data_IF_366461592524
#
_entry.id   IF_366461592524
#
_cell.length_a   1.000
_cell.length_b   1.000
_cell.length_c   1.000
_cell.angle_alpha   90.00
_cell.angle_beta   90.00
_cell.angle_gamma   90.00
#
_symmetry.space_group_name_H-M   'P 1'
#
loop_
_entity.id
_entity.type
_entity.pdbx_description
1 polymer ?
#
# COMPACT_ATOMS: atom_id res chain seq x y z
N UNK A 1 1.88 22.21 -4.60
CA UNK A 1 2.44 21.22 -5.28
C UNK A 1 1.08 20.21 -5.19
N UNK A 2 0.73 19.70 -3.98
CA UNK A 2 -0.03 18.86 -3.82
C UNK A 2 -1.14 18.52 -4.60
N UNK A 3 -2.05 19.47 -5.31
CA UNK A 3 -3.18 19.47 -6.24
C UNK A 3 -2.69 19.58 -7.45
N UNK A 4 -1.63 20.27 -7.56
CA UNK A 4 -0.85 20.15 -9.39
C UNK A 4 -0.71 18.87 -9.71
N UNK A 5 0.16 18.08 -8.33
CA UNK A 5 0.32 17.12 -8.26
C UNK A 5 -0.57 15.84 -8.95
N UNK A 6 -1.16 15.81 -8.45
CA UNK A 6 -2.66 14.78 -8.15
C UNK A 6 -2.65 14.96 -9.74
N UNK A 7 -3.31 15.81 -10.41
CA UNK A 7 -3.67 16.41 -11.90
C UNK A 7 -3.06 15.44 -12.56
N UNK A 8 -1.65 15.92 -12.69
CA UNK A 8 -0.27 15.56 -13.82
C UNK A 8 -0.01 13.91 -13.82
N UNK A 9 -0.10 14.01 -12.51
CA UNK A 9 0.22 12.24 -12.36
C UNK A 9 -1.34 11.96 -12.94
N UNK A 10 -2.46 12.01 -12.23
CA UNK A 10 -3.69 11.29 -12.73
C UNK A 10 -3.89 11.48 -14.16
N UNK A 11 -3.33 12.50 -15.05
CA UNK A 11 -2.90 12.64 -16.58
C UNK A 11 -1.99 11.43 -17.12
N UNK A 12 -1.17 11.19 -16.66
CA UNK A 12 -0.09 10.34 -17.09
C UNK A 12 -0.44 8.41 -16.86
N UNK A 13 -1.34 8.66 -15.87
CA UNK A 13 -2.04 7.33 -15.65
C UNK A 13 -3.24 7.13 -16.26
N UNK A 14 -3.92 7.86 -16.45
CA UNK A 14 -4.88 7.91 -17.28
C UNK A 14 -4.64 7.44 -18.70
N UNK A 15 -3.30 8.03 -19.09
CA UNK A 15 -2.80 8.05 -20.79
C UNK A 15 -2.06 6.89 -20.64
N UNK A 16 -1.31 5.95 -19.25
CA UNK A 16 -1.23 4.60 -19.26
C UNK A 16 -2.51 3.77 -19.23
N UNK A 17 -3.51 3.92 -18.81
CA UNK A 17 -4.37 3.26 -18.47
C UNK A 17 -5.39 3.28 -19.80
N UNK A 18 -5.53 4.22 -20.35
CA UNK A 18 -5.84 3.92 -21.82
C UNK A 18 -5.28 3.40 -23.06
N UNK A 19 -3.72 3.21 -22.69
CA UNK A 19 -2.53 2.37 -23.73
C UNK A 19 -3.19 0.85 -23.04
N UNK A 20 -3.30 0.37 -21.85
CA UNK A 20 -2.99 -1.03 -21.15
C UNK A 20 -4.94 -1.49 -21.65
N UNK A 21 -5.99 -0.38 -21.72
CA UNK A 21 -7.35 -0.49 -22.31
C UNK A 21 -7.11 -1.11 -23.93
N UNK A 22 -6.34 -1.03 -24.09
CA UNK A 22 -6.03 -0.70 -25.52
C UNK A 22 -5.61 -2.14 -26.45
N UNK A 23 -4.24 -1.77 -25.66
CA UNK A 23 -3.17 -2.66 -26.00
C UNK A 23 -3.12 -4.41 -25.28
N UNK A 24 -4.10 -4.08 -24.14
CA UNK A 24 -3.62 -5.01 -23.07
C UNK A 24 -2.29 -5.44 -22.15
N UNK A 25 -1.13 -4.65 -22.73
CA UNK A 25 0.23 -4.93 -22.40
C UNK A 25 0.48 -3.70 -21.09
N UNK A 26 1.08 -4.16 -19.72
CA UNK A 26 1.58 -3.33 -19.11
C UNK A 26 3.11 -2.88 -19.21
N UNK A 27 3.88 -4.21 -19.91
CA UNK A 27 5.30 -4.16 -20.03
C UNK A 27 5.79 -3.01 -20.76
N UNK A 28 6.74 -2.05 -20.13
CA UNK A 28 7.13 -1.35 -20.99
C UNK A 28 8.00 -1.47 -22.29
N UNK A 29 8.36 -2.75 -22.26
CA UNK A 29 9.67 -3.52 -23.16
C UNK A 29 8.49 -4.26 -23.98
N UNK A 30 7.18 -4.58 -24.01
CA UNK A 30 6.03 -4.60 -25.20
C UNK A 30 5.26 -3.55 -25.75
N UNK A 31 5.71 -2.50 -25.37
CA UNK A 31 5.09 -1.25 -26.09
C UNK A 31 6.53 -0.14 -27.06
N UNK A 32 5.36 0.11 -28.14
CA UNK A 32 6.41 1.33 -28.56
C UNK A 32 6.14 1.45 -30.17
N UNK A 33 6.07 2.83 -30.86
CA UNK A 33 5.61 3.08 -32.16
C UNK A 33 3.97 3.41 -32.09
N UNK A 34 3.02 3.94 -30.69
CA UNK A 34 1.92 4.30 -30.68
C UNK A 34 1.47 5.33 -30.74
N UNK A 35 2.69 6.15 -30.82
CA UNK A 35 2.23 7.85 -31.46
C UNK A 35 1.35 7.75 -32.86
N UNK A 36 1.63 6.98 -33.72
CA UNK A 36 0.78 6.73 -34.76
C UNK A 36 -0.50 6.47 -34.90
N UNK A 37 -0.72 5.53 -34.28
CA UNK A 37 -2.16 4.48 -33.36
C UNK A 37 -2.96 5.59 -32.54
N UNK A 38 -2.29 6.07 -31.86
CA UNK A 38 -2.98 6.90 -30.52
C UNK A 38 -2.01 7.98 -30.25
N UNK A 39 -2.52 8.89 -31.62
CA UNK A 39 -2.07 10.24 -31.16
C UNK A 39 -2.15 11.39 -30.27
N UNK A 40 -3.59 11.71 -30.52
CA UNK A 40 -4.49 12.47 -28.96
C UNK A 40 -4.28 11.61 -27.97
N UNK A 41 -4.04 10.47 -27.61
CA UNK A 41 -3.14 9.45 -26.50
C UNK A 41 -2.32 10.66 -25.90
N UNK A 42 -1.23 10.04 -27.00
CA UNK A 42 0.23 10.86 -26.81
C UNK A 42 0.41 12.05 -26.83
N UNK A 43 -0.75 12.59 -27.10
CA UNK A 43 -0.17 14.31 -26.88
C UNK A 43 -0.96 14.80 -25.58
N UNK A 44 -1.59 14.17 -25.20
CA UNK A 44 -2.03 14.37 -23.48
C UNK A 44 -0.88 13.75 -22.37
N UNK A 45 -0.73 12.39 -22.53
CA UNK A 45 0.83 11.83 -21.89
C UNK A 45 1.79 12.97 -22.37
N UNK A 46 2.32 13.67 -22.79
CA UNK A 46 3.20 14.53 -23.27
C UNK A 46 2.81 15.55 -22.38
N UNK A 47 1.56 16.03 -22.63
CA UNK A 47 1.20 17.20 -21.37
C UNK A 47 1.27 16.63 -20.31
N UNK A 48 0.78 15.81 -19.52
CA UNK A 48 1.14 15.34 -18.44
C UNK A 48 2.73 15.25 -18.09
N UNK A 49 3.53 14.30 -18.91
CA UNK A 49 5.05 14.30 -18.99
C UNK A 49 5.56 16.00 -19.17
N UNK A 50 5.40 17.23 -19.96
CA UNK A 50 5.86 18.60 -19.79
C UNK A 50 5.47 18.74 -17.91
N UNK A 51 4.36 18.74 -17.76
CA UNK A 51 3.65 19.14 -16.58
C UNK A 51 4.25 18.56 -15.47
N UNK A 52 4.67 17.48 -15.03
CA UNK A 52 5.51 16.92 -14.21
C UNK A 52 6.54 17.06 -14.03
N UNK A 53 7.26 17.34 -15.30
CA UNK A 53 9.02 17.62 -15.48
C UNK A 53 9.14 19.08 -15.07
N UNK A 54 7.68 19.56 -14.79
CA UNK A 54 8.20 21.19 -14.20
C UNK A 54 8.89 22.27 -16.01
N UNK A 55 8.42 21.84 -17.06
CA UNK A 55 8.38 22.70 -18.07
C UNK A 55 7.81 24.61 -17.93
N UNK A 56 7.84 25.18 -17.93
CA UNK A 56 7.53 26.48 -18.47
C UNK A 56 6.10 26.21 -18.69
N UNK A 57 5.21 27.57 -18.44
CA UNK A 57 3.79 27.57 -18.93
C UNK A 57 2.69 26.26 -18.28
N UNK A 58 3.68 25.13 -17.54
CA UNK A 58 2.89 24.46 -16.99
C UNK A 58 2.88 24.18 -15.38
N UNK A 59 1.78 23.83 -14.57
CA UNK A 59 1.77 23.97 -13.22
C UNK A 59 2.48 23.20 -12.30
N UNK A 60 3.42 22.50 -13.22
CA UNK A 60 4.41 21.72 -12.35
C UNK A 60 5.63 22.45 -12.22
N UNK A 61 5.84 23.58 -13.06
CA UNK A 61 7.01 24.71 -12.93
C UNK A 61 6.67 25.71 -11.79
N UNK A 62 5.29 26.13 -11.34
CA UNK A 62 4.66 27.37 -10.92
C UNK A 62 4.67 26.52 -9.52
N UNK A 63 4.31 25.18 -9.30
CA UNK A 63 4.76 24.40 -7.94
C UNK A 63 5.65 24.06 -7.23
N UNK A 64 7.09 23.27 -8.50
CA UNK A 64 7.95 22.97 -7.80
C UNK A 64 8.88 23.94 -7.67
N UNK A 65 9.18 24.95 -8.33
CA UNK A 65 9.95 26.34 -8.21
C UNK A 65 9.67 26.96 -7.25
N UNK A 66 8.59 27.03 -6.73
CA UNK A 66 7.87 27.59 -5.27
C UNK A 66 8.54 26.94 -4.08
N UNK A 67 8.72 25.51 -4.30
CA UNK A 67 8.90 25.17 -3.32
C UNK A 67 10.69 24.85 -2.86
N UNK A 68 11.37 25.05 -4.25
CA UNK A 68 12.57 25.17 -4.59
C UNK A 68 12.96 26.59 -3.86
N UNK A 69 12.50 27.75 -4.04
CA UNK A 69 13.09 28.72 -3.64
C UNK A 69 12.24 29.16 -2.55
N UNK A 70 11.50 28.58 -1.66
CA UNK A 70 11.39 28.58 -0.30
C UNK A 70 12.12 27.68 0.46
N UNK A 71 12.54 26.62 -0.04
CA UNK A 71 13.96 25.95 0.46
C UNK A 71 15.25 26.74 0.92
N UNK A 72 15.59 27.78 -0.52
CA UNK A 72 16.81 28.63 -0.73
C UNK A 72 16.39 29.69 0.34
N UNK A 73 15.09 30.35 0.44
CA UNK A 73 15.07 31.39 1.13
C UNK A 73 15.20 31.22 2.60
N UNK A 74 14.97 29.73 3.07
CA UNK A 74 14.89 29.34 4.54
C UNK A 74 16.70 29.20 5.14
N UNK A 75 17.52 29.08 4.00
CA UNK A 75 18.93 28.90 4.07
C UNK A 75 19.12 27.26 4.07
N UNK A 76 18.23 26.39 3.56
CA UNK A 76 17.95 24.68 3.80
C UNK A 76 18.82 24.27 2.06
N UNK A 77 20.04 24.42 2.11
CA UNK A 77 21.10 24.42 0.94
C UNK A 77 20.83 23.02 0.86
N UNK A 78 21.03 21.98 1.32
CA UNK A 78 20.87 20.70 1.39
C UNK A 78 20.08 20.05 1.15
N UNK A 79 18.51 20.78 1.39
CA UNK A 79 17.21 20.21 1.14
C UNK A 79 16.93 20.53 -0.44
N UNK A 80 17.33 21.60 -0.96
CA UNK A 80 17.12 22.30 -2.04
C UNK A 80 17.84 21.33 -2.94
N UNK A 81 19.24 21.19 -2.86
CA UNK A 81 20.52 20.17 -3.85
C UNK A 81 19.45 18.89 -3.59
N UNK A 82 19.01 18.77 -2.82
CA UNK A 82 17.97 17.38 -2.77
C UNK A 82 17.02 17.15 -3.74
N UNK A 83 16.19 18.15 -3.59
CA UNK A 83 15.02 18.35 -4.73
C UNK A 83 15.61 19.14 -5.90
N UNK A 84 16.64 19.80 -6.19
CA UNK A 84 17.14 19.87 -7.29
C UNK A 84 17.24 18.59 -8.18
N UNK A 85 18.20 17.44 -7.33
CA UNK A 85 18.22 16.31 -7.65
C UNK A 85 16.81 15.02 -8.22
N UNK A 86 16.32 15.59 -6.93
CA UNK A 86 15.11 14.84 -7.70
C UNK A 86 13.96 15.51 -8.62
N UNK A 87 14.03 16.40 -8.89
CA UNK A 87 13.41 17.11 -9.76
C UNK A 87 14.23 16.74 -11.47
N UNK A 88 15.67 16.50 -11.45
CA UNK A 88 15.88 15.89 -12.52
C UNK A 88 15.68 14.57 -12.96
N UNK A 89 15.66 14.02 -11.71
CA UNK A 89 15.30 12.37 -12.05
C UNK A 89 13.88 11.93 -12.06
N UNK A 90 13.10 12.96 -11.81
CA UNK A 90 11.86 13.11 -12.08
C UNK A 90 11.31 13.51 -13.63
N UNK A 91 11.79 13.91 -14.57
CA UNK A 91 12.15 14.72 -15.41
C UNK A 91 12.28 13.71 -16.53
N UNK A 92 13.75 13.15 -15.76
CA UNK A 92 14.30 11.42 -16.90
C UNK A 92 13.44 10.67 -16.81
N UNK A 93 12.95 9.79 -15.50
CA UNK A 93 11.92 9.01 -15.14
C UNK A 93 11.01 9.32 -15.90
N UNK A 94 9.90 9.91 -15.01
CA UNK A 94 8.51 10.50 -15.64
C UNK A 94 7.93 11.26 -17.40
N UNK A 95 9.02 12.22 -17.43
CA UNK A 95 8.98 13.17 -18.35
C UNK A 95 9.62 12.69 -19.45
N UNK A 96 10.44 11.85 -19.62
CA UNK A 96 11.61 11.12 -20.87
C UNK A 96 10.99 9.65 -20.97
N UNK A 97 11.19 8.82 -19.78
CA UNK A 97 11.18 7.29 -19.90
C UNK A 97 9.53 7.01 -20.43
N UNK A 98 8.64 7.18 -19.90
CA UNK A 98 7.33 6.93 -19.92
C UNK A 98 6.70 7.20 -20.89
N UNK A 99 6.78 8.54 -21.53
CA UNK A 99 6.47 8.83 -23.37
C UNK A 99 7.26 8.29 -24.36
N UNK A 100 8.32 8.25 -24.18
CA UNK A 100 9.72 7.62 -25.08
C UNK A 100 9.47 5.79 -25.07
N UNK A 101 9.17 5.26 -23.78
CA UNK A 101 9.03 3.97 -24.41
C UNK A 101 7.44 3.17 -24.73
N UNK A 102 6.24 4.26 -24.21
CA UNK A 102 5.15 3.79 -24.68
C UNK A 102 5.23 4.19 -26.09
N UNK A 103 5.33 5.42 -26.58
CA UNK A 103 4.70 5.85 -27.92
C UNK A 103 6.21 6.24 -28.69
N UNK A 104 7.37 6.53 -28.68
CA UNK A 104 8.25 6.59 -28.82
C UNK A 104 9.71 5.55 -29.70
N UNK A 105 9.28 4.39 -28.78
CA UNK A 105 10.28 3.60 -28.80
C UNK A 105 10.32 2.28 -30.00
N UNK A 106 10.90 1.13 -30.17
CA UNK A 106 10.87 0.23 -30.91
C UNK A 106 9.24 0.58 -31.67
N UNK A 107 9.20 -0.20 -32.73
CA UNK A 107 7.31 -0.69 -33.58
C UNK A 107 7.41 -2.28 -32.58
N UNK A 108 6.37 -1.66 -31.71
CA UNK A 108 5.75 -3.17 -31.44
C UNK A 108 4.77 -3.57 -32.43
N UNK A 109 4.49 -3.32 -32.89
CA UNK A 109 3.47 -3.74 -34.05
C UNK A 109 1.80 -3.79 -33.81
N UNK A 110 2.00 -3.10 -32.82
CA UNK A 110 0.14 -2.96 -32.21
C UNK A 110 -0.07 -2.02 -33.08
N UNK A 111 -1.41 -2.23 -33.42
CA UNK A 111 -1.98 -1.30 -34.27
C UNK A 111 -3.40 -1.16 -33.44
N UNK A 112 -3.26 -0.54 -32.31
CA UNK A 112 -4.64 -0.71 -31.28
C UNK A 112 -5.38 0.84 -32.14
N UNK A 113 -6.45 0.77 -31.79
CA UNK A 113 -7.69 2.23 -32.31
C UNK A 113 -7.59 3.43 -30.76
N UNK A 114 -7.64 4.63 -31.04
CA UNK A 114 -7.62 5.35 -30.02
C UNK A 114 -8.02 5.56 -28.93
N UNK A 115 -7.64 6.09 -28.05
CA UNK A 115 -8.85 5.55 -26.79
C UNK A 115 -10.06 6.10 -27.03
N UNK A 116 -11.20 5.62 -25.92
CA UNK A 116 -12.79 5.84 -26.37
C UNK A 116 -12.63 7.38 -25.99
N UNK A 117 -13.54 8.04 -26.44
CA UNK A 117 -14.09 9.38 -26.36
C UNK A 117 -14.34 10.04 -24.98
N UNK A 118 -14.85 9.44 -23.94
CA UNK A 118 -14.89 9.37 -22.28
C UNK A 118 -13.31 9.67 -21.84
N UNK A 119 -12.52 8.87 -21.68
CA UNK A 119 -11.22 8.76 -21.66
C UNK A 119 -10.50 9.83 -21.83
N UNK A 120 -10.72 10.46 -23.21
CA UNK A 120 -10.34 11.58 -24.11
C UNK A 120 -10.50 12.86 -23.18
N UNK A 121 -11.82 12.70 -22.87
CA UNK A 121 -12.44 14.13 -22.40
C UNK A 121 -11.76 14.13 -21.29
N UNK A 122 -11.46 13.38 -20.44
CA UNK A 122 -11.18 12.94 -18.98
C UNK A 122 -9.60 13.87 -19.16
N UNK A 123 -8.98 12.80 -20.06
CA UNK A 123 -7.21 13.80 -20.10
C UNK A 123 -7.21 15.03 -20.76
N UNK A 124 -8.34 15.30 -21.73
CA UNK A 124 -8.43 16.32 -21.85
C UNK A 124 -8.67 17.81 -20.94
N UNK A 125 -9.29 17.71 -20.34
CA UNK A 125 -9.72 18.48 -18.49
C UNK A 125 -8.62 18.09 -18.02
N UNK A 126 -7.95 17.69 -17.64
CA UNK A 126 -6.49 17.44 -16.97
C UNK A 126 -5.69 18.12 -17.53
N UNK A 127 -5.33 17.78 -18.58
CA UNK A 127 -4.13 18.90 -19.27
C UNK A 127 -4.67 19.83 -19.76
N UNK A 128 -6.20 20.52 -19.70
CA UNK A 128 -6.33 21.85 -19.90
C UNK A 128 -6.11 22.18 -18.35
N UNK A 129 -6.01 22.14 -17.29
CA UNK A 129 -6.23 22.20 -15.68
C UNK A 129 -4.51 21.90 -15.56
N UNK A 130 -3.38 21.41 -16.01
CA UNK A 130 -2.20 21.51 -16.06
C UNK A 130 -1.74 22.55 -16.46
N UNK A 131 -2.08 22.90 -18.44
CA UNK A 131 -1.71 24.28 -18.60
C UNK A 131 -2.71 25.14 -18.05
N UNK A 132 -3.36 25.63 -17.88
CA UNK A 132 -4.25 26.85 -17.18
C UNK A 132 -3.40 27.31 -15.62
N UNK A 133 -3.59 26.16 -15.06
CA UNK A 133 -2.85 26.48 -13.23
C UNK A 133 -1.18 26.66 -13.38
N UNK A 134 -0.25 26.44 -15.17
CA UNK A 134 0.78 27.35 -14.85
C UNK A 134 0.39 28.35 -15.45
N UNK A 135 -0.31 28.83 -16.53
CA UNK A 135 -0.09 29.82 -17.19
C UNK A 135 -1.24 31.16 -16.03
N UNK A 136 -1.86 30.74 -15.43
CA UNK A 136 -3.29 31.50 -14.47
C UNK A 136 -2.55 30.85 -12.81
N UNK A 137 -1.81 31.25 -12.77
CA UNK A 137 -1.90 30.53 -11.10
C UNK A 137 -2.37 30.93 -9.85
N UNK A 138 -2.81 32.32 -10.31
CA UNK A 138 -2.96 33.21 -8.86
C UNK A 138 -4.26 32.70 -8.56
N UNK A 139 -5.08 31.94 -9.33
CA UNK A 139 -6.60 31.21 -9.01
C UNK A 139 -6.51 30.27 -8.31
N UNK A 140 -4.84 29.69 -8.12
CA UNK A 140 -4.82 28.74 -6.85
C UNK A 140 -4.24 29.56 -5.73
N UNK A 141 -3.43 30.15 -6.07
CA UNK A 141 -3.05 31.04 -5.12
C UNK A 141 -3.92 31.80 -3.94
N UNK A 142 -4.88 32.55 -4.59
CA UNK A 142 -6.04 32.96 -3.92
C UNK A 142 -6.98 31.83 -2.70
N UNK A 143 -6.99 30.92 -2.99
CA UNK A 143 -7.48 29.43 -2.73
C UNK A 143 -6.87 28.80 -1.46
N UNK A 144 -5.53 29.40 -1.32
CA UNK A 144 -4.42 29.31 -0.26
C UNK A 144 -5.01 29.43 1.20
N UNK A 145 -4.82 28.91 2.28
CA UNK A 145 -5.33 29.72 3.64
C UNK A 145 -4.14 30.36 3.97
N UNK A 146 -2.81 30.84 3.43
CA UNK A 146 -1.89 31.61 3.37
C UNK A 146 -1.55 32.61 2.82
N UNK A 147 -1.41 33.92 2.49
CA UNK A 147 -0.84 34.70 1.36
C UNK A 147 0.66 34.48 1.19
N UNK A 148 0.02 34.30 -0.58
CA UNK A 148 1.66 33.63 -1.51
C UNK A 148 2.18 34.82 -2.06
N UNK A 149 3.03 35.28 -1.61
CA UNK A 149 3.92 36.04 -2.41
C UNK A 149 4.41 35.81 -3.68
N UNK A 150 4.81 35.14 -4.49
CA UNK A 150 5.37 33.98 -5.21
C UNK A 150 5.10 34.55 -6.54
N UNK A 151 6.56 34.97 -7.10
CA UNK A 151 6.20 35.31 -9.04
C UNK A 151 6.85 34.10 -9.93
N UNK A 152 5.84 33.08 -10.10
CA UNK A 152 6.82 32.15 -10.87
C UNK A 152 7.56 32.52 -12.41
N UNK A 153 7.09 33.57 -12.96
CA UNK A 153 7.94 34.00 -14.31
C UNK A 153 8.56 34.95 -14.48
N UNK A 154 9.29 34.80 -12.99
CA UNK A 154 10.40 36.05 -13.23
C UNK A 154 11.66 35.02 -14.15
N UNK A 155 12.64 36.21 -14.74
CA UNK A 155 13.99 35.41 -15.29
C UNK A 155 14.41 34.48 -15.14
N UNK A 156 14.67 34.65 -13.55
CA UNK A 156 16.03 33.81 -12.55
C UNK A 156 15.10 32.42 -12.11
N UNK A 157 14.07 32.56 -12.38
CA UNK A 157 13.14 30.74 -11.87
C UNK A 157 13.01 30.63 -13.64
N UNK A 158 12.20 30.87 -14.72
CA UNK A 158 12.54 30.67 -16.04
C UNK A 158 13.62 30.42 -16.27
N UNK A 159 14.95 31.02 -15.94
CA UNK A 159 16.35 30.00 -16.64
C UNK A 159 17.02 29.06 -15.33
N UNK A 160 16.97 29.01 -14.40
CA UNK A 160 16.97 27.91 -13.72
C UNK A 160 16.49 26.92 -14.09
N UNK A 161 15.40 27.03 -14.16
CA UNK A 161 14.56 25.67 -14.74
C UNK A 161 14.78 25.25 -16.36
N UNK A 162 14.88 26.07 -17.15
CA UNK A 162 15.87 25.56 -18.30
C UNK A 162 16.74 25.13 -18.15
N UNK A 163 17.81 25.84 -17.65
CA UNK A 163 19.05 25.13 -17.07
C UNK A 163 18.95 23.48 -16.79
N UNK A 164 18.17 23.58 -15.81
CA UNK A 164 17.93 22.33 -15.11
C UNK A 164 17.27 21.16 -16.61
N UNK A 165 16.58 21.52 -16.92
CA UNK A 165 15.49 20.36 -17.72
C UNK A 165 16.94 20.37 -19.03
N UNK A 166 17.53 21.51 -19.70
CA UNK A 166 18.66 21.40 -20.62
C UNK A 166 19.96 20.28 -19.80
N UNK A 167 20.50 20.97 -18.93
CA UNK A 167 21.47 19.64 -18.86
C UNK A 167 21.23 18.16 -18.07
N UNK A 168 19.34 17.75 -17.80
CA UNK A 168 19.15 16.83 -17.50
C UNK A 168 18.85 16.25 -18.63
N UNK A 169 18.36 16.72 -19.47
CA UNK A 169 18.23 16.75 -21.05
C UNK A 169 19.31 15.77 -21.92
N UNK A 170 20.53 16.63 -21.90
CA UNK A 170 21.83 16.43 -22.30
C UNK A 170 22.53 15.22 -21.42
N UNK A 171 22.66 15.30 -19.88
CA UNK A 171 22.96 14.20 -19.51
C UNK A 171 22.16 12.59 -20.40
N UNK A 172 20.88 12.65 -20.05
CA UNK A 172 20.44 11.46 -20.67
C UNK A 172 20.59 11.10 -22.27
N UNK A 173 20.91 12.37 -23.12
CA UNK A 173 20.81 12.25 -24.35
C UNK A 173 22.84 12.09 -24.66
N UNK A 174 23.33 12.30 -24.15
CA UNK A 174 24.71 11.73 -23.80
C UNK A 174 24.69 10.57 -23.33
N UNK A 175 23.78 9.64 -22.21
CA UNK A 175 23.63 8.61 -21.47
C UNK A 175 23.71 7.65 -22.91
N UNK A 176 22.53 7.87 -23.58
CA UNK A 176 22.07 7.55 -24.95
C UNK A 176 22.99 7.14 -26.10
N UNK A 177 24.01 8.36 -25.86
CA UNK A 177 24.99 8.27 -27.05
C UNK A 177 26.18 7.24 -27.57
N UNK A 178 26.55 7.79 -26.11
CA UNK A 178 27.59 6.54 -25.77
C UNK A 178 27.61 5.30 -25.36
N UNK A 179 26.38 4.68 -25.60
CA UNK A 179 25.83 3.44 -25.36
C UNK A 179 25.15 3.28 -23.50
N UNK A 180 26.15 4.08 -22.77
CA UNK A 180 26.01 3.14 -21.36
C UNK A 180 24.75 3.63 -21.00
N UNK A 181 23.62 3.99 -21.40
CA UNK A 181 22.21 4.10 -21.12
C UNK A 181 21.64 2.22 -20.79
N UNK A 182 21.24 2.00 -19.94
CA UNK A 182 20.73 0.20 -19.45
C UNK A 182 19.59 -0.05 -20.64
N UNK A 183 20.09 -1.03 -21.49
CA UNK A 183 19.67 -1.57 -22.02
C UNK A 183 17.88 -2.19 -21.62
N UNK A 184 16.71 -1.93 -22.42
CA UNK A 184 15.30 -2.50 -22.12
C UNK A 184 15.22 -4.17 -21.52
N UNK A 185 15.69 -4.65 -20.64
CA UNK A 185 15.87 -5.89 -20.07
C UNK A 185 14.35 -5.92 -19.79
N UNK A 186 14.03 -7.36 -20.38
CA UNK A 186 12.53 -8.28 -20.02
C UNK A 186 13.31 -8.41 -18.62
N UNK A 187 12.02 -7.62 -17.67
CA UNK A 187 12.13 -8.11 -15.91
C UNK A 187 10.92 -7.39 -15.66
N UNK A 188 10.34 -9.03 -14.68
CA UNK A 188 9.57 -8.61 -13.65
C UNK A 188 9.22 -7.96 -12.90
N UNK A 189 8.82 -6.77 -12.48
CA UNK A 189 9.60 -6.28 -11.64
C UNK A 189 7.97 -6.63 -10.76
N UNK A 190 8.73 -7.24 -9.69
CA UNK A 190 8.26 -7.85 -8.19
C UNK A 190 7.46 -6.29 -7.38
N UNK A 191 6.40 -6.27 -7.85
CA UNK A 191 5.42 -4.83 -6.90
C UNK A 191 4.89 -5.38 -5.50
N UNK A 192 5.23 -4.29 -4.40
CA UNK A 192 5.01 -4.55 -3.39
C UNK A 192 3.72 -5.28 -3.04
N UNK A 193 2.53 -5.89 -4.13
CA UNK A 193 1.40 -6.31 -3.73
C UNK A 193 2.32 -7.65 -3.71
N UNK A 194 3.20 -8.21 -4.17
CA UNK A 194 3.77 -9.29 -3.84
C UNK A 194 4.14 -9.79 -2.37
N UNK A 195 4.60 -8.81 -2.30
CA UNK A 195 4.97 -9.00 -0.54
C UNK A 195 3.43 -9.02 0.63
N UNK A 196 2.99 -8.09 0.10
CA UNK A 196 1.51 -9.00 1.12
C UNK A 196 0.52 -9.94 0.74
N UNK A 197 0.50 -10.21 -0.47
CA UNK A 197 -0.22 -11.18 -1.44
C UNK A 197 -0.17 -12.50 -1.17
N UNK A 198 1.24 -12.59 -1.54
CA UNK A 198 2.04 -13.89 -1.84
C UNK A 198 3.22 -14.33 -0.55
N UNK A 199 3.74 -13.29 -0.37
CA UNK A 199 5.22 -13.41 1.04
C UNK A 199 4.13 -13.82 2.23
N UNK A 200 3.52 -12.75 2.74
CA UNK A 200 2.89 -12.59 4.26
C UNK A 200 2.14 -13.52 4.71
N UNK A 201 0.92 -14.08 3.54
CA UNK A 201 0.70 -14.87 3.82
C UNK A 201 0.74 -16.79 4.14
N UNK A 202 1.82 -16.95 3.04
CA UNK A 202 2.53 -18.26 3.14
C UNK A 202 2.98 -17.99 4.32
N UNK A 203 3.62 -17.11 5.04
CA UNK A 203 4.46 -17.17 5.97
C UNK A 203 3.81 -17.26 7.55
N UNK A 204 2.69 -16.52 7.37
CA UNK A 204 1.49 -16.27 8.69
C UNK A 204 0.86 -17.73 8.27
N UNK A 205 0.69 -18.36 7.21
CA UNK A 205 0.27 -19.75 7.33
C UNK A 205 0.81 -20.78 7.57
N UNK A 206 2.36 -20.58 7.50
CA UNK A 206 3.56 -21.75 7.77
C UNK A 206 4.17 -21.38 9.79
N UNK A 207 3.69 -20.08 9.86
CA UNK A 207 3.65 -19.95 11.56
C UNK A 207 2.57 -20.48 12.46
N UNK A 208 1.52 -20.28 11.79
CA UNK A 208 -0.16 -20.30 12.23
C UNK A 208 0.25 -22.24 11.74
N UNK A 209 0.67 -23.09 11.38
CA UNK A 209 1.18 -24.19 10.98
C UNK A 209 1.76 -25.13 12.08
N UNK A 210 3.28 -24.50 12.25
CA UNK A 210 4.05 -24.55 13.07
C UNK A 210 3.56 -24.23 14.88
N UNK A 211 2.63 -23.10 15.22
CA UNK A 211 2.31 -22.87 16.32
C UNK A 211 0.97 -23.94 16.78
N UNK A 212 0.09 -24.30 15.54
CA UNK A 212 -0.94 -25.08 16.22
C UNK A 212 -0.33 -26.33 15.93
N UNK A 213 0.91 -26.88 15.64
CA UNK A 213 1.61 -28.48 16.22
C UNK A 213 2.07 -28.53 16.82
N UNK A 214 2.27 -27.26 17.59
CA UNK A 214 2.95 -27.04 18.69
C UNK A 214 1.72 -27.06 20.04
N UNK A 215 0.90 -26.39 20.09
CA UNK A 215 -0.46 -25.99 21.07
C UNK A 215 -1.12 -26.40 20.65
N UNK A 216 -1.84 -27.75 19.77
CA UNK A 216 -2.28 -28.40 19.98
C UNK A 216 -2.60 -29.89 20.53
N UNK A 217 -1.01 -30.83 20.29
CA UNK A 217 -1.23 -31.64 21.32
C UNK A 217 -1.02 -31.06 22.52
N UNK A 218 -0.37 -29.98 23.28
CA UNK A 218 -0.84 -29.38 24.79
C UNK A 218 -2.12 -29.49 25.03
N UNK A 219 -2.77 -28.58 24.36
CA UNK A 219 -4.31 -28.71 24.60
C UNK A 219 -4.71 -29.94 24.89
N UNK A 220 -4.84 -30.56 23.50
CA UNK A 220 -5.58 -31.74 23.77
C UNK A 220 -5.19 -32.69 25.06
N UNK A 221 -3.74 -32.83 25.29
CA UNK A 221 -3.62 -33.18 26.79
C UNK A 221 -4.29 -33.43 27.76
N UNK A 222 -4.23 -31.50 27.72
CA UNK A 222 -4.56 -30.67 28.77
C UNK A 222 -6.28 -30.91 29.17
N UNK A 223 -7.27 -31.25 28.49
CA UNK A 223 -8.38 -31.77 28.55
C UNK A 223 -8.31 -32.75 28.13
N UNK A 224 -7.70 -34.01 28.25
CA UNK A 224 -7.70 -35.30 28.48
C UNK A 224 -7.54 -35.38 29.65
N UNK A 225 -6.69 -35.01 30.44
CA UNK A 225 -5.96 -34.94 31.98
C UNK A 225 -7.27 -34.10 32.72
N UNK A 226 -7.83 -32.71 32.43
CA UNK A 226 -9.34 -32.32 32.44
C UNK A 226 -10.36 -33.39 33.13
N UNK A 227 -10.47 -34.51 31.71
CA UNK A 227 -11.77 -35.33 31.56
C UNK A 227 -11.45 -36.27 32.27
N UNK A 228 -10.14 -36.55 32.58
CA UNK A 228 -9.90 -37.80 33.61
C UNK A 228 -9.86 -37.42 34.63
N UNK A 229 -9.50 -36.04 35.21
CA UNK A 229 -10.03 -36.01 36.69
C UNK A 229 -11.27 -35.59 37.00
N UNK A 230 -11.83 -35.45 36.18
CA UNK A 230 -13.63 -34.80 36.13
C UNK A 230 -13.98 -36.08 35.97
N UNK A 231 -14.12 -37.17 35.24
CA UNK A 231 -14.77 -38.65 35.76
C UNK A 231 -13.76 -39.23 36.73
N UNK A 232 -12.44 -38.79 37.53
CA UNK A 232 -12.45 -39.72 38.81
C UNK A 232 -13.40 -39.04 39.93
N UNK A 233 -13.04 -37.35 39.99
CA UNK A 233 -14.35 -37.03 40.70
C UNK A 233 -15.76 -37.45 40.60
N UNK A 234 -16.09 -37.16 39.82
CA UNK A 234 -17.11 -38.36 39.22
C UNK A 234 -17.76 -39.55 39.60
N UNK A 235 -16.38 -40.40 39.52
CA UNK A 235 -16.48 -42.03 40.37
C UNK A 235 -16.38 -41.52 41.91
N UNK A 236 -15.71 -40.66 42.51
CA UNK A 236 -15.75 -40.88 44.24
C UNK A 236 -17.10 -39.80 44.79
N UNK A 237 -17.11 -39.09 43.97
CA UNK A 237 -18.36 -38.00 44.23
C UNK A 237 -19.59 -37.49 43.42
N UNK A 238 -19.71 -38.15 42.02
CA UNK A 238 -20.96 -38.63 41.31
C UNK A 238 -22.33 -38.90 41.88
N UNK A 239 -23.27 -38.85 41.54
CA UNK A 239 -24.78 -39.58 42.31
C UNK A 239 -24.37 -40.94 42.38
N UNK A 240 -23.83 -41.72 41.75
CA UNK A 240 -23.40 -43.19 41.86
C UNK A 240 -22.03 -43.25 42.60
N UNK A 241 -21.54 -42.80 42.67
CA UNK A 241 -20.27 -43.11 43.48
C UNK A 241 -20.19 -43.37 44.90
N UNK A 242 -19.31 -44.07 44.87
CA UNK A 242 -18.61 -45.14 46.69
C UNK A 242 -19.36 -44.41 47.34
N UNK A 243 -19.58 -43.17 47.59
CA UNK A 243 -19.78 -42.04 49.02
C UNK A 243 -21.05 -41.86 48.82
N UNK A 244 -21.71 -42.05 47.97
CA UNK A 244 -23.05 -41.91 47.05
C UNK A 244 -23.92 -43.37 47.84
N UNK A 245 -23.36 -44.22 48.05
CA UNK A 245 -24.62 -45.12 48.58
C UNK A 245 -24.57 -44.61 49.54
N UNK A 246 -26.09 -44.73 49.50
CA UNK A 246 -26.76 -44.58 51.03
C UNK A 246 -26.70 -45.81 52.07
N UNK A 247 -25.96 -45.84 53.08
CA UNK A 247 -26.21 -47.15 54.09
C UNK A 247 -27.37 -47.41 53.95
N UNK A 248 -28.11 -48.77 53.66
CA UNK A 248 -29.36 -49.34 53.61
C UNK A 248 -29.85 -48.66 55.21
N UNK A 249 -31.09 -47.68 55.51
CA UNK A 249 -31.76 -47.46 56.40
C UNK A 249 -31.72 -47.80 57.67
N UNK A 250 -31.89 -49.22 57.76
CA UNK A 250 -31.93 -50.58 58.70
C UNK A 250 -30.32 -50.51 59.25
N UNK A 251 -29.46 -50.21 58.70
CA UNK A 251 -28.08 -49.95 59.41
C UNK A 251 -28.10 -49.38 60.56
N UNK A 252 -28.19 -48.03 59.96
CA UNK A 252 -27.99 -46.74 60.81
C UNK A 252 -29.34 -47.09 62.06
N UNK A 253 -30.25 -47.01 61.74
CA UNK A 253 -31.45 -47.41 62.80
C UNK A 253 -30.98 -48.56 64.14
N UNK A 254 -30.45 -49.73 63.14
CA UNK A 254 -30.05 -50.76 64.00
C UNK A 254 -29.35 -50.35 65.00
N UNK A 255 -28.10 -49.51 64.52
CA UNK A 255 -26.98 -48.81 65.11
C UNK A 255 -27.85 -47.92 66.46
N UNK A 256 -28.70 -46.87 66.13
CA UNK A 256 -29.18 -45.95 67.32
C UNK A 256 -30.14 -46.99 68.23
N UNK A 257 -30.88 -47.82 67.87
CA UNK A 257 -31.92 -48.97 68.74
C UNK A 257 -30.60 -49.60 69.70
N UNK A 258 -29.48 -49.98 69.26
CA UNK A 258 -27.83 -50.82 70.14
C UNK A 258 -27.62 -49.99 71.11
N UNK A 259 -27.21 -48.34 70.68
CA UNK A 259 -26.52 -47.64 71.64
C UNK A 259 -28.18 -47.06 72.45
N UNK A 260 -29.55 -46.98 72.35
CA UNK A 260 -30.01 -46.60 73.43
C UNK A 260 -30.24 -47.90 74.32
N UNK A 261 -30.39 -49.12 73.59
CA UNK A 261 -30.74 -50.46 74.73
C UNK A 261 -29.33 -50.20 75.46
N UNK A 262 -28.38 -49.69 75.03
CA UNK A 262 -26.91 -49.98 75.92
C UNK A 262 -26.95 -49.31 77.01
N UNK A 263 -27.16 -47.49 76.59
CA UNK A 263 -27.58 -46.25 77.62
C UNK A 263 -28.72 -46.79 78.71
N UNK A 264 -29.65 -47.47 78.51
CA UNK A 264 -30.99 -47.95 79.65
C UNK A 264 -30.57 -49.02 80.62
N UNK A 265 -29.87 -50.24 79.19
CA UNK A 265 -28.88 -51.08 80.35
C UNK A 265 -28.27 -50.80 81.39
N UNK A 266 -27.36 -49.36 81.16
CA UNK A 266 -26.39 -48.99 82.18
C UNK A 266 -27.15 -48.19 82.62
N UNK A 267 -28.26 -47.26 82.40
CA UNK A 267 -29.00 -46.55 83.59
C UNK A 267 -29.72 -47.54 84.74
N UNK A 268 -30.30 -48.50 84.16
CA UNK A 268 -30.69 -49.70 85.11
C UNK A 268 -30.06 -50.41 85.99
N UNK A 269 -28.93 -50.71 85.40
CA UNK A 269 -27.28 -51.11 86.77
C UNK A 269 -27.06 -49.81 87.68
N UNK A 270 -27.50 -48.83 86.96
CA UNK A 270 -26.57 -47.40 88.04
C UNK A 270 -27.82 -47.16 89.20
N UNK A 271 -28.35 -47.74 88.97
CA UNK A 271 -29.72 -47.11 89.36
C UNK A 271 -29.85 -48.06 90.65
N UNK A 272 -29.59 -49.32 90.90
CA UNK A 272 -29.88 -50.56 92.29
C UNK A 272 -28.71 -50.33 93.12
#
# INVERSE_FOLDING_TARGET
HAFNDVIFKGLLFMSMGAVLYRTGRMNGSDLGGLYRTMPKTTGFCIVGAASISAFPLFSGFVSKSMIMVAALDQGYDWIWLTLLFASAGVFHHAGIKIPFFAFFAHDSGLRPKEAPTPMLIAMGIAAFLCIFNGVYPWLLYDMLPYPVDYAPYTWEHVLTQCQLLFFSALAFALLKQFKLYPPELPSVNLDAEWTYRWLLPRVARRGLAVLSGVVAPIRDTSVSVMAGITGLAMRWHGPSGIFARDPVISMASLAIVVVFAFVLVVHLIRGA
#
